data_IF_212367107275
#
_entry.id   IF_212367107275
#
_cell.length_a   1.000
_cell.length_b   1.000
_cell.length_c   1.000
_cell.angle_alpha   90.00
_cell.angle_beta   90.00
_cell.angle_gamma   90.00
#
_symmetry.space_group_name_H-M   'P 1'
#
loop_
_entity.id
_entity.type
_entity.pdbx_description
1 polymer ?
#
# COMPACT_ATOMS: atom_id res chain seq x y z
N UNK A 1 -16.03 -5.23 -4.75
CA UNK A 1 -15.24 -4.21 -5.45
C UNK A 1 -14.91 -2.99 -4.46
N UNK A 2 -13.54 -2.16 -5.02
CA UNK A 2 -13.21 -1.11 -4.41
C UNK A 2 -12.60 -0.15 -5.22
N UNK A 3 -13.10 1.03 -5.02
CA UNK A 3 -12.36 2.39 -5.76
C UNK A 3 -11.74 3.36 -4.91
N UNK A 4 -11.55 3.90 -5.25
CA UNK A 4 -10.28 5.28 -4.99
C UNK A 4 -10.69 6.69 -5.97
N UNK A 5 -11.84 7.71 -5.71
CA UNK A 5 -12.12 8.59 -6.67
C UNK A 5 -11.13 9.93 -6.46
N UNK A 6 -10.92 10.66 -7.48
CA UNK A 6 -9.82 11.99 -7.72
C UNK A 6 -10.74 12.84 -6.37
N UNK A 7 -11.32 12.93 -5.79
CA UNK A 7 -12.05 13.81 -5.10
C UNK A 7 -11.88 13.39 -3.31
N UNK A 8 -11.09 11.99 -3.28
CA UNK A 8 -11.41 11.78 -1.63
C UNK A 8 -12.25 11.10 -1.03
N UNK A 9 -12.74 10.19 -2.27
CA UNK A 9 -13.75 9.44 -1.73
C UNK A 9 -13.37 7.57 -2.00
N UNK A 10 -13.17 6.64 -0.68
CA UNK A 10 -13.19 5.30 -0.90
C UNK A 10 -14.59 5.00 -0.91
N UNK A 11 -14.78 4.18 -1.72
CA UNK A 11 -16.10 3.66 -1.97
C UNK A 11 -16.30 1.62 -1.88
N UNK A 12 -16.84 1.14 -0.97
CA UNK A 12 -17.23 -0.26 -1.09
C UNK A 12 -18.45 -1.15 -2.00
N UNK A 13 -18.14 -1.52 -3.25
CA UNK A 13 -19.69 -1.94 -3.89
C UNK A 13 -19.95 -3.29 -3.46
N UNK A 14 -21.07 -3.53 -3.48
CA UNK A 14 -21.26 -4.80 -4.03
C UNK A 14 -21.43 -5.90 -5.20
N UNK A 15 -20.65 -6.81 -5.78
CA UNK A 15 -20.73 -7.56 -7.23
C UNK A 15 -22.14 -7.96 -6.95
N UNK A 16 -23.27 -7.38 -6.41
CA UNK A 16 -24.40 -8.20 -6.54
C UNK A 16 -25.49 -7.77 -7.56
N UNK A 17 -24.97 -6.07 -6.91
CA UNK A 17 -26.27 -5.30 -7.64
C UNK A 17 -25.41 -3.26 -8.17
N UNK A 18 -24.16 -3.49 -7.84
CA UNK A 18 -23.43 -2.26 -7.73
C UNK A 18 -23.87 -1.62 -6.96
N UNK A 19 -24.19 -1.87 -5.76
CA UNK A 19 -24.63 -0.50 -4.47
C UNK A 19 -23.38 -0.42 -3.83
N UNK A 20 -23.24 0.70 -2.93
CA UNK A 20 -22.44 0.67 -2.35
C UNK A 20 -22.76 0.26 -0.49
N UNK A 21 -22.38 -0.47 -0.28
CA UNK A 21 -21.89 -1.11 0.93
C UNK A 21 -21.37 -0.16 1.82
N UNK A 22 -20.65 0.67 1.33
CA UNK A 22 -19.87 1.35 2.28
C UNK A 22 -19.39 2.27 1.74
N UNK A 23 -18.62 3.78 2.53
CA UNK A 23 -18.03 5.08 2.07
C UNK A 23 -17.28 5.77 3.17
N UNK A 24 -16.27 6.04 2.57
CA UNK A 24 -15.14 7.01 3.51
C UNK A 24 -14.53 7.87 3.06
N UNK A 25 -14.28 9.23 3.24
CA UNK A 25 -13.60 10.10 2.72
C UNK A 25 -12.35 9.26 3.03
N UNK A 26 -11.33 10.22 1.96
CA UNK A 26 -9.86 9.65 1.49
C UNK A 26 -9.09 10.48 0.56
N UNK A 27 -8.24 10.87 1.09
CA UNK A 27 -7.49 11.88 0.36
C UNK A 27 -6.30 11.18 -0.55
N UNK A 28 -6.21 9.85 -0.83
CA UNK A 28 -5.39 8.99 -1.40
C UNK A 28 -5.53 9.45 -3.01
N UNK A 29 -4.21 9.70 -3.48
CA UNK A 29 -3.91 9.70 -4.92
C UNK A 29 -3.14 8.69 -4.97
N UNK A 30 -2.84 7.89 -4.24
CA UNK A 30 -1.97 6.81 -5.16
C UNK A 30 -3.08 5.19 -5.11
N UNK A 31 -2.64 4.27 -5.70
CA UNK A 31 -3.48 3.26 -5.86
C UNK A 31 -3.46 2.69 -4.61
N UNK A 32 -4.83 1.44 -4.45
CA UNK A 32 -5.01 0.58 -3.01
C UNK A 32 -4.38 -0.37 -3.51
N UNK A 33 -4.06 -1.45 -2.05
CA UNK A 33 -3.86 -2.91 -2.13
C UNK A 33 -4.81 -3.59 -1.32
N UNK A 34 -4.90 -4.66 -1.77
CA UNK A 34 -5.94 -5.41 -0.41
C UNK A 34 -5.73 -6.72 -0.09
N UNK A 35 -6.05 -7.36 1.37
CA UNK A 35 -5.32 -8.59 1.85
C UNK A 35 -5.83 -9.03 3.28
N UNK A 36 -5.58 -9.92 3.42
CA UNK A 36 -6.41 -10.42 4.91
C UNK A 36 -7.80 -9.65 5.39
N UNK A 37 -8.49 -9.36 4.28
CA UNK A 37 -10.09 -8.79 4.47
C UNK A 37 -10.41 -7.22 4.88
N UNK A 38 -8.86 -6.60 4.36
CA UNK A 38 -8.82 -5.32 4.66
C UNK A 38 -8.37 -4.91 3.36
N UNK A 39 -8.46 -3.18 3.00
CA UNK A 39 -8.34 -2.38 1.95
C UNK A 39 -7.00 -1.54 2.27
N UNK A 40 -5.64 -1.09 1.72
CA UNK A 40 -4.70 -0.52 2.52
C UNK A 40 -4.94 0.86 1.39
N UNK A 41 -4.70 1.87 1.94
CA UNK A 41 -5.16 2.90 1.20
C UNK A 41 -3.93 4.16 1.64
N UNK A 42 -2.56 4.28 0.63
CA UNK A 42 -1.82 5.87 1.01
C UNK A 42 -2.35 7.15 0.77
N UNK A 43 -2.79 8.14 1.58
CA UNK A 43 -3.09 9.36 1.72
C UNK A 43 -1.76 10.16 0.76
N UNK A 44 -2.12 11.29 0.95
CA UNK A 44 -1.32 12.52 0.16
C UNK A 44 -0.34 13.22 1.52
N UNK A 45 -0.40 12.56 2.65
CA UNK A 45 -0.21 12.71 3.53
C UNK A 45 1.15 11.63 3.98
N UNK A 46 0.99 10.54 3.46
CA UNK A 46 1.45 9.26 3.65
C UNK A 46 1.72 8.28 4.57
N UNK A 47 0.04 8.47 5.22
CA UNK A 47 -0.23 7.74 6.17
C UNK A 47 -0.83 7.06 5.24
N UNK A 48 -0.73 5.21 5.74
CA UNK A 48 -1.45 3.84 5.45
C UNK A 48 -2.52 3.81 6.15
N UNK A 49 -3.73 3.27 5.51
CA UNK A 49 -4.93 3.40 6.07
C UNK A 49 -5.39 1.89 5.94
N UNK A 50 -5.46 0.94 6.97
CA UNK A 50 -6.02 0.07 6.57
C UNK A 50 -7.91 -0.04 6.96
N UNK A 51 -8.67 -0.47 6.01
CA UNK A 51 -9.92 -0.09 6.07
C UNK A 51 -10.64 -2.14 6.04
N UNK A 52 -11.47 -2.49 6.95
CA UNK A 52 -12.53 -3.81 7.09
C UNK A 52 -13.29 -3.44 5.55
N UNK A 53 -12.79 -4.24 4.78
CA UNK A 53 -13.83 -4.60 3.47
C UNK A 53 -15.00 -4.66 3.63
N UNK A 54 -15.78 -5.31 4.75
CA UNK A 54 -17.26 -5.20 4.83
C UNK A 54 -17.82 -4.07 5.36
N UNK A 55 -16.96 -3.45 6.22
CA UNK A 55 -17.35 -2.15 6.88
C UNK A 55 -16.97 -0.76 6.66
N UNK A 56 -16.21 -0.65 6.09
CA UNK A 56 -15.36 0.20 6.14
C UNK A 56 -15.31 1.03 6.81
N UNK A 57 -14.86 0.30 7.88
CA UNK A 57 -14.21 0.93 9.53
C UNK A 57 -12.81 0.66 9.28
N UNK A 58 -12.02 2.08 10.15
CA UNK A 58 -10.53 1.52 10.20
C UNK A 58 -10.18 0.36 11.07
N UNK A 59 -9.21 -0.12 10.82
CA UNK A 59 -8.89 -1.05 11.50
C UNK A 59 -7.05 -0.47 12.34
N UNK A 60 -6.57 -0.30 11.20
CA UNK A 60 -5.32 0.64 12.10
C UNK A 60 -5.07 1.50 11.12
N UNK A 61 -3.83 2.51 11.59
CA UNK A 61 -3.18 3.69 10.74
C UNK A 61 -2.14 3.56 10.83
N UNK A 62 -0.94 3.98 9.94
CA UNK A 62 0.63 3.66 10.07
C UNK A 62 0.92 5.31 9.84
N UNK A 63 1.41 5.88 10.71
CA UNK A 63 1.53 7.45 10.42
C UNK A 63 3.31 8.02 10.18
N UNK A 64 3.91 6.83 10.27
CA UNK A 64 5.65 6.66 10.42
C UNK A 64 6.54 7.17 9.24
N UNK A 65 5.75 7.27 8.37
CA UNK A 65 5.78 7.63 6.85
C UNK A 65 5.56 9.09 6.46
N UNK A 66 5.42 9.65 7.42
CA UNK A 66 5.12 11.45 6.50
C UNK A 66 6.42 12.08 6.55
N UNK A 67 5.79 12.38 5.08
CA UNK A 67 6.99 13.42 3.97
C UNK A 67 8.01 12.49 3.46
N UNK A 68 7.18 11.08 3.16
CA UNK A 68 8.47 10.14 2.11
C UNK A 68 8.17 9.68 1.04
N UNK A 69 6.70 10.58 0.88
CA UNK A 69 6.48 10.25 -0.74
C UNK A 69 6.25 9.03 -1.09
N UNK A 70 5.78 8.01 -0.42
CA UNK A 70 5.42 6.64 -0.55
C UNK A 70 5.26 6.03 -1.77
N UNK A 71 5.23 5.45 -2.27
CA UNK A 71 5.01 4.47 -3.75
C UNK A 71 3.28 3.80 -3.36
N UNK A 72 2.52 3.21 -4.55
CA UNK A 72 1.36 2.62 -4.12
C UNK A 72 1.99 1.71 -3.45
N UNK A 73 1.07 0.98 -2.49
CA UNK A 73 1.43 -0.26 -1.77
C UNK A 73 1.10 -1.59 -2.23
N UNK A 74 1.88 -2.85 -1.82
CA UNK A 74 1.69 -3.98 -2.49
C UNK A 74 1.76 -4.56 -1.49
N UNK A 75 0.14 -5.68 -1.50
CA UNK A 75 0.15 -6.51 -0.59
C UNK A 75 0.54 -7.97 -1.34
N UNK A 76 1.36 -8.77 -0.36
CA UNK A 76 2.23 -9.94 -0.76
C UNK A 76 2.31 -10.29 0.60
N UNK A 77 2.10 -11.90 0.64
CA UNK A 77 1.54 -12.58 2.06
C UNK A 77 1.24 -12.44 3.05
N UNK A 78 2.13 -11.88 4.03
CA UNK A 78 1.19 -11.54 5.27
C UNK A 78 2.00 -9.90 5.52
N UNK A 79 2.35 -9.59 4.61
CA UNK A 79 3.34 -7.74 4.38
C UNK A 79 2.24 -6.85 3.43
N UNK A 80 2.83 -5.66 3.69
CA UNK A 80 2.36 -4.72 2.77
C UNK A 80 3.84 -3.99 2.50
N UNK A 81 4.22 -3.65 1.25
CA UNK A 81 5.34 -2.97 0.73
C UNK A 81 5.08 -1.84 0.13
N UNK A 82 5.92 -0.79 0.57
CA UNK A 82 6.12 0.63 -0.06
C UNK A 82 7.93 0.85 0.14
N UNK A 83 7.46 1.66 -1.22
CA UNK A 83 8.75 2.35 -1.48
C UNK A 83 8.63 3.68 -0.90
N UNK A 84 10.10 4.21 -0.59
CA UNK A 84 10.11 6.07 -0.67
C UNK A 84 11.01 6.60 -1.60
N UNK A 85 11.03 7.94 -1.39
CA UNK A 85 11.80 8.61 -2.49
C UNK A 85 13.36 9.02 -1.98
N UNK A 86 13.92 8.57 -0.59
CA UNK A 86 14.91 8.02 -0.20
C UNK A 86 15.66 7.19 -0.71
N UNK A 87 14.80 5.87 -1.43
CA UNK A 87 15.29 5.23 -1.93
C UNK A 87 15.02 3.83 -1.12
N UNK A 88 14.39 3.91 0.05
CA UNK A 88 14.20 2.64 0.89
C UNK A 88 12.80 1.64 0.90
N UNK A 89 13.00 0.70 0.70
CA UNK A 89 11.59 -0.65 0.79
C UNK A 89 11.38 -0.79 2.27
N UNK A 90 9.98 -0.59 2.44
CA UNK A 90 9.60 -0.54 3.81
C UNK A 90 8.72 -1.99 3.90
N UNK A 91 8.99 -2.86 4.80
CA UNK A 91 8.31 -3.75 4.90
C UNK A 91 6.92 -3.61 6.33
N UNK A 92 5.88 -3.68 6.22
CA UNK A 92 4.63 -3.67 7.51
C UNK A 92 3.88 -4.62 7.37
N UNK A 93 3.26 -4.92 8.66
CA UNK A 93 2.41 -5.76 8.86
C UNK A 93 1.28 -5.73 8.88
N UNK A 94 0.39 -6.42 7.54
CA UNK A 94 -0.77 -6.62 7.13
C UNK A 94 -2.11 -6.87 8.59
N UNK A 95 -1.48 -7.29 9.26
CA UNK A 95 -2.23 -7.49 10.37
C UNK A 95 -2.58 -6.16 11.24
N UNK A 96 -1.63 -5.88 11.73
CA UNK A 96 -1.93 -4.65 12.63
C UNK A 96 -1.03 -3.05 12.28
N UNK A 97 -0.35 -3.03 11.15
CA UNK A 97 0.16 -1.84 10.96
C UNK A 97 1.53 -1.80 11.03
N UNK A 98 1.84 -2.99 11.81
CA UNK A 98 3.53 -3.15 12.60
C UNK A 98 4.47 -2.66 11.51
N UNK A 99 5.58 -1.71 12.05
CA UNK A 99 6.66 -1.52 10.84
C UNK A 99 7.48 -3.06 11.39
N UNK A 100 7.56 -3.33 9.87
CA UNK A 100 9.06 -4.93 10.27
C UNK A 100 10.00 -4.41 10.13
N UNK A 101 10.03 -3.97 8.35
CA UNK A 101 11.74 -3.48 8.80
C UNK A 101 11.75 -2.72 7.40
N UNK A 102 12.84 -2.65 6.65
CA UNK A 102 13.13 -1.80 5.44
C UNK A 102 14.58 -1.97 5.11
N UNK A 103 14.89 -2.07 3.53
CA UNK A 103 16.22 -2.35 3.50
C UNK A 103 16.62 -1.02 2.14
N UNK A 104 17.75 -0.49 1.93
CA UNK A 104 18.03 0.89 0.90
C UNK A 104 18.28 -0.07 -0.61
N UNK A 105 17.49 0.36 -1.33
CA UNK A 105 17.31 -0.58 -2.42
C UNK A 105 18.57 0.53 -3.20
N UNK A 106 18.92 1.62 -3.22
CA UNK A 106 19.68 2.46 -3.59
C UNK A 106 18.89 3.18 -4.59
N UNK A 107 20.20 4.13 -5.54
CA UNK A 107 19.33 5.11 -6.23
C UNK A 107 18.86 6.74 -5.48
N UNK A 108 18.22 7.03 -6.13
CA UNK A 108 17.67 8.64 -5.60
C UNK A 108 16.14 8.03 -5.25
N UNK A 109 15.41 7.56 -5.05
CA UNK A 109 14.28 6.52 -4.30
C UNK A 109 13.48 5.95 -4.98
N UNK A 110 12.38 5.85 -5.05
CA UNK A 110 11.28 4.33 -5.25
C UNK A 110 10.17 5.83 -5.72
N UNK A 111 9.87 5.56 -7.26
CA UNK A 111 8.83 6.55 -7.25
C UNK A 111 7.72 5.80 -8.17
N UNK A 112 8.04 4.30 -8.47
CA UNK A 112 7.10 3.54 -9.35
C UNK A 112 6.48 2.49 -8.68
N UNK A 113 5.21 1.92 -9.44
CA UNK A 113 4.70 0.86 -8.48
C UNK A 113 5.29 -0.29 -8.43
N UNK A 114 5.27 -0.69 -6.89
CA UNK A 114 6.24 -2.04 -6.73
C UNK A 114 5.00 -3.20 -7.38
N UNK A 115 6.04 -4.45 -7.54
CA UNK A 115 5.16 -5.50 -8.75
C UNK A 115 5.62 -6.49 -8.15
N UNK A 116 4.35 -7.63 -7.79
CA UNK A 116 4.74 -9.61 -7.17
C UNK A 116 4.99 -10.24 -8.50
N UNK A 117 5.98 -10.91 -9.03
CA UNK A 117 5.51 -11.48 -9.72
C UNK A 117 6.51 -13.55 -9.39
N UNK A 118 5.40 -14.51 -8.83
CA UNK A 118 6.44 -15.43 -8.90
C UNK A 118 6.67 -15.59 -7.38
N UNK A 119 6.23 -14.91 -6.78
CA UNK A 119 7.05 -14.72 -5.17
C UNK A 119 8.01 -13.46 -4.88
N UNK A 120 8.51 -12.95 -6.01
CA UNK A 120 9.53 -12.00 -5.98
C UNK A 120 8.59 -10.41 -6.24
N UNK A 121 9.31 -9.82 -5.30
CA UNK A 121 9.02 -8.13 -5.40
C UNK A 121 9.81 -7.27 -6.47
N UNK A 122 9.58 -6.95 -7.27
CA UNK A 122 10.48 -5.79 -8.13
C UNK A 122 9.89 -4.64 -7.52
N UNK A 123 11.27 -3.92 -7.74
CA UNK A 123 11.19 -1.97 -7.76
C UNK A 123 12.00 -1.83 -8.46
N UNK A 124 11.66 -0.57 -9.05
CA UNK A 124 12.53 -0.10 -10.15
C UNK A 124 13.00 1.78 -9.37
N UNK A 125 13.96 1.96 -9.27
CA UNK A 125 14.74 2.96 -8.66
C UNK A 125 14.45 4.25 -9.42
N UNK A 126 14.44 5.47 -9.60
CA UNK A 126 14.87 6.91 -10.33
C UNK A 126 15.61 6.84 -11.36
N UNK A 127 17.03 5.70 -10.87
CA UNK A 127 18.19 5.69 -12.13
C UNK A 127 17.63 4.64 -13.21
N UNK A 128 16.77 4.15 -12.81
CA UNK A 128 16.05 3.19 -14.00
C UNK A 128 16.44 1.73 -13.59
N UNK A 129 17.32 1.31 -12.50
CA UNK A 129 17.50 0.49 -12.48
C UNK A 129 16.69 -0.56 -11.60
N UNK A 130 16.14 -1.62 -11.89
CA UNK A 130 15.44 -2.82 -11.58
C UNK A 130 15.88 -3.69 -10.53
N UNK A 131 15.25 -4.04 -9.48
CA UNK A 131 15.60 -4.72 -8.29
C UNK A 131 14.73 -5.70 -7.91
N UNK A 132 14.96 -7.06 -7.30
CA UNK A 132 14.02 -7.76 -7.57
C UNK A 132 14.43 -8.72 -6.15
N UNK A 133 13.57 -8.68 -5.04
CA UNK A 133 13.24 -9.18 -3.50
C UNK A 133 12.65 -10.58 -3.53
N UNK A 134 13.25 -11.66 -2.90
CA UNK A 134 12.41 -12.71 -2.34
C UNK A 134 12.21 -12.44 -0.85
N UNK A 135 10.97 -12.80 -0.58
CA UNK A 135 10.26 -12.78 0.65
C UNK A 135 10.90 -14.16 1.04
N UNK A 136 11.85 -14.04 2.25
CA UNK A 136 12.45 -15.64 2.85
C UNK A 136 11.69 -15.16 4.92
N UNK A 137 10.79 -16.17 5.07
CA UNK A 137 10.10 -16.09 6.09
C UNK A 137 11.13 -17.05 6.79
N UNK A 138 11.54 -16.48 8.52
CA UNK A 138 11.95 -16.66 9.18
C UNK A 138 11.41 -16.95 10.38
#
# INVERSE_FOLDING_TARGET
>A
LFAVAYQGRAIGMSLRDGRPRWERDSSSFLNMAEGYGQLYIVDDEDTITAIDQNTGDVVWQQEAFARRKLTAPLAFSNYIFVGDDEGYLHAIAQRDGRLLGRIKVGGKGLRSNLIVADGVVYASDNKGTLHAFKVVLR
#
